data_IF_791367906056
#
_entry.id   IF_791367906056
#
_cell.length_a   1.000
_cell.length_b   1.000
_cell.length_c   1.000
_cell.angle_alpha   90.00
_cell.angle_beta   90.00
_cell.angle_gamma   90.00
#
_symmetry.space_group_name_H-M   'P 1'
#
loop_
_entity.id
_entity.type
_entity.pdbx_description
1 polymer ?
#
# COMPACT_ATOMS: atom_id res chain seq x y z
N UNK A 1 -13.69 -1.38 -4.64
CA UNK A 1 -13.37 -2.12 -3.37
C UNK A 1 -11.46 -1.22 -3.42
N UNK A 2 -11.08 -0.09 -2.40
CA UNK A 2 -10.04 0.52 -2.50
C UNK A 2 -9.15 -0.29 -1.35
N UNK A 3 -7.66 -1.07 -1.92
CA UNK A 3 -7.27 -1.53 -1.41
C UNK A 3 -5.76 -0.70 -1.31
N UNK A 4 -5.30 -0.64 -0.09
CA UNK A 4 -4.09 0.83 0.46
C UNK A 4 -3.19 -0.39 0.82
N UNK A 5 -2.11 0.14 0.31
CA UNK A 5 -0.61 -0.06 0.44
C UNK A 5 0.49 0.40 1.08
N UNK A 6 0.48 0.41 2.09
CA UNK A 6 0.95 1.61 3.49
C UNK A 6 2.28 0.62 3.78
N UNK A 7 3.94 1.93 3.72
CA UNK A 7 4.92 1.51 4.66
C UNK A 7 5.04 3.23 5.21
N UNK A 8 5.82 2.92 6.74
CA UNK A 8 6.34 3.97 7.73
C UNK A 8 7.71 3.72 7.59
N UNK A 9 8.15 2.61 6.45
CA UNK A 9 9.31 2.30 6.74
C UNK A 9 9.73 2.37 5.23
N UNK A 10 11.06 3.15 4.86
CA UNK A 10 11.47 3.19 3.36
C UNK A 10 12.46 1.42 2.37
N UNK A 11 12.27 1.31 1.73
CA UNK A 11 12.75 0.25 1.36
C UNK A 11 11.95 -1.27 1.39
N UNK A 12 10.47 -1.56 2.10
CA UNK A 12 10.27 -2.33 2.60
C UNK A 12 9.11 -3.31 1.23
N UNK A 13 9.16 -2.71 0.45
CA UNK A 13 8.66 -3.40 -1.16
C UNK A 13 7.21 -2.87 -1.15
N UNK A 14 6.29 -1.93 -0.60
CA UNK A 14 5.19 -1.29 -0.65
C UNK A 14 4.73 -1.31 -2.05
N UNK A 15 5.34 -0.57 -2.79
CA UNK A 15 4.99 -0.45 -4.31
C UNK A 15 5.47 -1.96 -4.99
N UNK A 16 6.07 -2.99 -4.53
CA UNK A 16 5.96 -3.77 -5.20
C UNK A 16 4.86 -4.82 -4.79
N UNK A 17 4.14 -4.69 -3.78
CA UNK A 17 3.23 -5.45 -3.27
C UNK A 17 1.90 -4.73 -4.08
N UNK A 18 1.71 -3.45 -4.24
CA UNK A 18 0.75 -2.73 -4.79
C UNK A 18 0.70 -2.88 -6.05
N UNK A 19 1.52 -2.73 -7.07
CA UNK A 19 1.75 -3.25 -8.45
C UNK A 19 1.61 -4.79 -8.64
N UNK A 20 2.01 -5.67 -7.92
CA UNK A 20 1.92 -6.88 -7.96
C UNK A 20 0.38 -7.23 -7.64
N UNK A 21 -0.48 -6.69 -6.48
CA UNK A 21 -1.78 -6.76 -6.28
C UNK A 21 -2.31 -6.26 -7.46
N UNK A 22 -2.56 -5.57 -7.82
CA UNK A 22 -2.97 -4.35 -9.18
C UNK A 22 -2.56 -4.83 -10.28
N UNK A 23 -1.80 -5.76 -10.63
CA UNK A 23 -1.54 -6.72 -11.73
C UNK A 23 -2.45 -7.96 -11.78
N UNK A 24 -2.81 -8.58 -10.55
CA UNK A 24 -2.90 -10.33 -10.80
C UNK A 24 -4.79 -10.01 -10.64
N UNK A 25 -5.36 -8.74 -10.27
CA UNK A 25 -6.82 -8.12 -9.45
C UNK A 25 -7.04 -7.71 -11.03
N UNK A 26 -6.50 -7.08 -11.50
CA UNK A 26 -6.42 -5.91 -12.44
C UNK A 26 -7.26 -4.92 -11.82
N UNK A 27 -7.74 -3.60 -12.45
CA UNK A 27 -8.79 -2.49 -12.67
C UNK A 27 -6.88 -1.22 -12.24
N UNK A 28 -7.53 -0.59 -11.22
CA UNK A 28 -6.75 0.79 -11.01
C UNK A 28 -5.62 0.64 -10.04
N UNK A 29 -4.15 1.11 -10.15
CA UNK A 29 -3.27 1.19 -9.65
C UNK A 29 -3.13 3.08 -9.25
N UNK A 30 -3.36 3.68 -7.95
CA UNK A 30 -2.84 4.70 -7.93
C UNK A 30 -1.95 5.08 -7.19
N UNK A 31 -1.16 5.80 -7.57
CA UNK A 31 0.66 6.06 -7.23
C UNK A 31 0.28 7.40 -6.26
N UNK A 32 0.17 6.91 -4.90
CA UNK A 32 -0.38 8.04 -3.92
C UNK A 32 1.06 8.68 -3.32
N UNK A 33 1.80 8.68 -4.10
CA UNK A 33 3.17 9.15 -3.26
C UNK A 33 3.97 9.71 -4.43
N UNK A 34 4.68 10.79 -3.38
CA UNK A 34 5.94 11.42 -4.60
C UNK A 34 7.10 10.71 -4.77
N UNK A 35 7.60 10.32 -5.70
CA UNK A 35 8.47 10.62 -6.07
C UNK A 35 9.53 9.87 -7.28
N UNK A 36 8.74 8.69 -8.09
CA UNK A 36 9.13 8.35 -9.37
C UNK A 36 8.12 8.11 -10.70
N UNK A 37 8.66 8.34 -11.54
CA UNK A 37 8.16 8.40 -13.12
C UNK A 37 7.60 6.83 -13.44
N UNK A 38 7.02 6.16 -12.78
CA UNK A 38 6.58 4.70 -13.23
C UNK A 38 5.78 4.75 -14.36
N UNK A 39 5.10 5.19 -15.21
CA UNK A 39 4.49 5.58 -16.22
C UNK A 39 5.77 5.20 -17.31
N UNK A 40 7.13 5.43 -17.51
CA UNK A 40 8.53 5.40 -18.08
C UNK A 40 8.18 3.75 -18.14
N UNK A 41 8.03 2.66 -17.46
CA UNK A 41 8.04 0.96 -17.31
C UNK A 41 6.16 0.60 -18.05
N UNK A 42 5.29 1.81 -18.40
CA UNK A 42 4.19 1.11 -18.79
C UNK A 42 4.21 1.89 -20.50
N UNK A 43 4.75 3.37 -20.77
CA UNK A 43 4.88 3.27 -22.02
C UNK A 43 5.49 3.21 -23.02
N UNK A 44 5.16 2.76 -24.05
CA UNK A 44 6.09 2.60 -25.47
C UNK A 44 6.99 4.03 -25.81
N UNK A 45 5.92 4.96 -25.75
CA UNK A 45 6.69 6.55 -26.07
C UNK A 45 6.90 7.32 -24.46
N UNK A 46 7.93 7.79 -24.49
CA UNK A 46 7.37 9.21 -23.59
C UNK A 46 6.77 10.33 -24.20
N UNK A 47 5.58 10.83 -23.40
CA UNK A 47 4.44 11.53 -23.60
C UNK A 47 5.29 12.92 -23.36
N UNK A 48 4.74 13.86 -24.58
CA UNK A 48 5.20 15.45 -23.93
C UNK A 48 4.82 16.23 -22.82
N UNK A 49 3.67 15.72 -22.11
CA UNK A 49 3.40 16.47 -21.08
C UNK A 49 2.75 15.40 -20.29
N UNK A 50 2.50 15.53 -19.20
CA UNK A 50 2.15 14.37 -17.76
C UNK A 50 1.21 15.00 -16.73
N UNK A 51 0.29 14.14 -16.96
CA UNK A 51 -0.65 14.86 -15.21
C UNK A 51 -0.50 13.58 -14.26
N UNK A 52 -0.31 13.73 -13.27
CA UNK A 52 -0.05 13.34 -12.17
C UNK A 52 -1.32 13.07 -11.15
N UNK A 53 -1.09 12.42 -10.46
CA UNK A 53 -1.87 12.18 -8.98
C UNK A 53 -2.64 13.71 -8.35
N UNK A 54 -1.36 14.63 -8.71
CA UNK A 54 -1.98 16.01 -8.11
C UNK A 54 -3.24 16.48 -9.38
N UNK A 55 -2.77 16.66 -10.24
CA UNK A 55 -3.68 17.06 -11.26
C UNK A 55 -5.26 16.35 -11.29
N UNK A 56 -5.48 14.83 -10.85
CA UNK A 56 -6.31 13.88 -10.66
C UNK A 56 -6.92 15.00 -9.57
N UNK A 57 -6.50 14.86 -8.09
CA UNK A 57 -6.86 15.52 -7.43
C UNK A 57 -7.88 16.53 -7.61
N UNK A 58 -6.95 17.76 -8.40
CA UNK A 58 -7.45 19.48 -8.72
C UNK A 58 -8.58 19.33 -9.66
N UNK A 59 -9.00 18.06 -10.39
CA UNK A 59 -10.34 18.31 -11.15
C UNK A 59 -9.57 17.71 -12.29
N UNK A 60 -8.73 17.56 -12.95
CA UNK A 60 -8.48 17.15 -14.07
C UNK A 60 -8.81 16.00 -14.98
N UNK A 61 -9.35 16.23 -16.23
CA UNK A 61 -10.54 14.73 -16.49
C UNK A 61 -9.72 14.16 -16.68
N UNK A 62 -9.91 12.51 -16.29
CA UNK A 62 -9.52 11.17 -16.03
C UNK A 62 -8.72 11.06 -17.37
N UNK A 63 -9.33 10.85 -18.17
CA UNK A 63 -9.08 10.65 -20.17
C UNK A 63 -7.58 11.06 -19.82
N UNK A 64 -6.98 12.28 -19.27
CA UNK A 64 -5.77 12.91 -19.27
C UNK A 64 -4.85 12.29 -18.47
N UNK A 65 -5.11 11.71 -17.27
CA UNK A 65 -4.56 11.32 -16.44
C UNK A 65 -4.25 9.91 -15.94
N UNK A 66 -5.39 9.23 -16.65
CA UNK A 66 -5.05 7.73 -16.64
C UNK A 66 -4.19 7.14 -17.95
N UNK A 67 -3.43 6.43 -17.22
CA UNK A 67 -2.62 5.57 -18.33
C UNK A 67 -3.08 4.50 -18.05
N UNK A 68 -3.36 3.84 -19.68
CA UNK A 68 -4.42 2.51 -19.75
C UNK A 68 -2.92 1.86 -19.76
N UNK A 69 -3.14 0.11 -19.15
CA UNK A 69 -1.98 -0.98 -19.43
C UNK A 69 -2.72 -2.41 -19.73
N UNK A 70 -1.87 -2.90 -20.12
CA UNK A 70 -2.06 -4.69 -20.35
C UNK A 70 -2.59 -5.38 -19.28
N UNK A 71 -2.45 -4.53 -18.41
CA UNK A 71 -2.55 -5.79 -16.76
C UNK A 71 -3.60 -4.59 -15.93
N UNK A 72 -3.43 -3.33 -15.75
CA UNK A 72 -4.08 -2.10 -14.90
C UNK A 72 -3.75 -1.01 -15.60
N UNK A 73 -4.35 -0.28 -15.19
CA UNK A 73 -4.59 1.58 -15.70
C UNK A 73 -3.68 2.01 -14.25
N UNK A 74 -2.70 2.96 -14.44
CA UNK A 74 -1.97 3.67 -13.54
C UNK A 74 -2.82 5.33 -13.69
N UNK A 75 -2.83 5.88 -12.67
CA UNK A 75 -2.53 7.09 -12.06
C UNK A 75 -1.59 7.35 -11.18
N UNK A 76 -0.55 8.17 -11.97
CA UNK A 76 1.29 8.02 -11.18
C UNK A 76 1.20 9.29 -10.89
N UNK A 77 1.79 8.58 -9.50
CA UNK A 77 2.61 10.11 -8.70
C UNK A 77 2.79 11.23 -8.78
N UNK A 78 2.79 11.87 -8.08
CA UNK A 78 2.82 13.44 -7.98
C UNK A 78 4.99 13.39 -8.65
N UNK A 79 5.17 13.67 -9.06
CA UNK A 79 6.59 13.78 -10.00
C UNK A 79 7.20 14.84 -9.56
N UNK A 80 6.74 16.15 -9.75
CA UNK A 80 6.46 17.66 -9.40
C UNK A 80 6.43 18.53 -8.64
N UNK A 81 5.59 17.86 -8.08
CA UNK A 81 4.57 18.95 -7.12
C UNK A 81 4.48 18.25 -5.67
N UNK A 82 5.45 18.90 -4.81
CA UNK A 82 4.95 18.79 -3.41
C UNK A 82 3.79 19.22 -2.80
N UNK A 83 3.23 18.00 -2.44
CA UNK A 83 1.26 18.22 -2.45
C UNK A 83 1.21 19.28 -1.79
N UNK A 84 0.62 20.41 -2.30
CA UNK A 84 -0.08 21.60 -1.39
C UNK A 84 -1.07 21.16 -0.79
N UNK A 85 -2.12 21.75 -0.32
CA UNK A 85 -2.78 21.25 1.15
C UNK A 85 -4.32 20.85 -0.53
N UNK A 86 -4.59 20.04 -0.63
CA UNK A 86 -5.69 19.81 -1.52
C UNK A 86 -7.01 19.99 -0.62
N UNK A 87 -8.28 20.28 -1.08
CA UNK A 87 -8.98 20.68 -0.34
C UNK A 87 -9.39 19.05 0.55
N UNK A 88 -10.36 19.45 1.02
CA UNK A 88 -10.65 18.04 2.51
C UNK A 88 -11.08 17.19 1.74
N UNK A 89 -12.02 17.52 0.34
CA UNK A 89 -13.01 16.19 0.36
C UNK A 89 -11.99 15.91 -1.42
N UNK A 90 -11.38 16.43 -2.24
CA UNK A 90 -10.93 16.41 -3.36
C UNK A 90 -10.67 14.99 -3.84
N UNK A 91 -9.94 14.14 -2.76
CA UNK A 91 -9.58 13.06 -3.07
C UNK A 91 -11.19 12.44 -3.33
N UNK A 92 -11.86 12.75 -2.11
CA UNK A 92 -13.12 11.37 -2.31
C UNK A 92 -13.97 11.79 -3.29
N UNK A 93 -14.07 12.95 -3.72
CA UNK A 93 -14.81 13.51 -5.43
C UNK A 93 -14.02 12.66 -6.54
N UNK A 94 -12.76 12.88 -6.64
CA UNK A 94 -11.89 12.46 -7.77
C UNK A 94 -12.42 10.45 -7.60
N UNK A 95 -12.32 10.18 -6.58
CA UNK A 95 -12.49 8.56 -6.01
C UNK A 95 -13.86 8.48 -6.77
N UNK A 96 -15.08 8.98 -6.24
CA UNK A 96 -16.63 8.78 -6.92
C UNK A 96 -16.89 9.34 -8.51
N UNK A 97 -15.91 9.81 -9.35
CA UNK A 97 -15.67 9.26 -10.67
C UNK A 97 -15.09 7.92 -11.28
N UNK A 98 -14.61 7.52 -10.54
CA UNK A 98 -14.02 5.80 -11.17
C UNK A 98 -15.17 5.30 -11.05
N UNK A 99 -15.11 4.24 -11.98
CA UNK A 99 -16.07 2.77 -12.61
C UNK A 99 -14.79 1.51 -12.35
N UNK A 100 -14.02 1.43 -11.60
CA UNK A 100 -12.77 0.58 -10.68
C UNK A 100 -13.11 -0.20 -9.48
N UNK A 101 -14.01 -1.90 -10.17
CA UNK A 101 -13.98 -2.94 -9.15
C UNK A 101 -12.58 -3.10 -8.22
N UNK A 102 -11.67 -2.65 -8.84
CA UNK A 102 -10.54 -3.01 -7.94
C UNK A 102 -9.64 -1.52 -8.44
N UNK A 103 -9.57 -0.93 -7.41
CA UNK A 103 -8.37 0.22 -6.99
C UNK A 103 -6.83 -0.50 -5.64
N UNK A 104 -6.39 -0.59 -5.90
CA UNK A 104 -4.76 -0.63 -5.38
C UNK A 104 -4.50 0.91 -5.59
N UNK A 105 -3.92 1.32 -3.95
CA UNK A 105 -3.71 2.60 -3.72
C UNK A 105 -1.64 2.03 -3.33
N UNK A 106 -0.88 2.42 -3.64
CA UNK A 106 0.54 2.79 -3.36
C UNK A 106 0.98 4.03 -2.48
N UNK A 107 0.40 3.83 -0.91
CA UNK A 107 1.14 5.01 -0.82
C UNK A 107 2.44 4.95 0.44
N UNK A 108 3.51 4.60 -0.54
CA UNK A 108 4.85 4.00 0.07
C UNK A 108 5.70 4.71 0.79
N UNK A 109 4.88 6.72 0.44
CA UNK A 109 4.97 7.93 1.63
C UNK A 109 4.13 8.77 1.50
N UNK A 110 3.65 9.37 2.96
CA UNK A 110 2.46 9.83 3.15
C UNK A 110 2.84 11.01 4.38
N UNK A 111 2.31 12.15 4.34
CA UNK A 111 1.67 13.19 5.62
C UNK A 111 1.14 12.12 6.72
N UNK A 112 0.86 13.21 7.53
CA UNK A 112 -0.89 12.71 8.42
C UNK A 112 -1.74 12.98 8.00
N UNK A 113 -2.11 13.90 6.99
CA UNK A 113 -3.06 14.04 6.73
C UNK A 113 -3.79 13.43 5.42
N UNK A 114 -2.27 12.36 4.80
CA UNK A 114 -2.58 11.27 3.65
C UNK A 114 -3.31 10.14 4.73
N UNK A 115 -2.66 9.77 6.36
CA UNK A 115 -3.18 8.39 6.60
C UNK A 115 -4.97 8.74 6.90
N UNK A 116 -5.42 9.99 7.54
CA UNK A 116 -6.83 10.83 7.64
C UNK A 116 -7.20 10.27 6.21
N UNK A 117 -7.10 10.98 5.12
CA UNK A 117 -7.80 10.79 3.92
C UNK A 117 -7.83 8.96 3.81
N UNK A 118 -6.86 8.26 3.04
CA UNK A 118 -6.89 6.88 3.18
C UNK A 118 -7.40 5.90 4.03
N UNK A 119 -6.99 6.40 5.65
CA UNK A 119 -7.74 5.71 6.51
C UNK A 119 -9.35 5.96 6.33
N UNK A 120 -10.11 6.92 6.14
CA UNK A 120 -11.79 7.01 5.63
C UNK A 120 -11.87 6.41 4.57
N UNK A 121 -11.19 6.32 3.62
CA UNK A 121 -11.60 6.22 1.80
C UNK A 121 -11.26 4.79 1.62
N UNK A 122 -10.50 3.57 2.27
CA UNK A 122 -9.64 2.60 1.95
C UNK A 122 -10.75 1.33 2.70
N UNK A 123 -11.16 0.57 1.69
CA UNK A 123 -11.73 -0.61 2.43
C UNK A 123 -11.20 -1.67 3.30
N UNK A 124 -9.68 -1.72 2.79
CA UNK A 124 -8.69 -2.61 3.39
C UNK A 124 -7.32 -2.09 3.52
N UNK A 125 -6.67 -1.39 4.34
CA UNK A 125 -5.15 -1.22 5.02
C UNK A 125 -4.21 -2.51 5.02
N UNK A 126 -3.32 -2.49 4.14
CA UNK A 126 -1.85 -3.45 4.24
C UNK A 126 -0.98 -2.15 4.67
N UNK A 127 -0.47 -2.73 5.82
CA UNK A 127 0.52 -2.14 6.63
C UNK A 127 2.04 -2.99 7.08
N UNK A 128 2.82 -1.93 6.38
CA UNK A 128 3.90 -3.02 5.63
C UNK A 128 5.04 -2.28 6.52
N UNK A 129 5.97 -3.50 6.75
CA UNK A 129 7.34 -3.29 7.97
C UNK A 129 8.52 -4.17 7.64
N UNK A 130 9.40 -4.29 8.28
CA UNK A 130 10.28 -5.31 8.05
C UNK A 130 10.29 -5.48 9.18
N UNK A 131 9.83 -6.29 10.10
CA UNK A 131 10.05 -6.33 11.59
C UNK A 131 10.68 -5.79 12.45
N UNK A 132 11.51 -4.74 11.90
CA UNK A 132 12.47 -4.51 12.91
C UNK A 132 11.40 -3.53 14.01
N UNK A 133 12.19 -3.49 15.12
CA UNK A 133 11.93 -2.62 16.64
C UNK A 133 11.15 -1.03 15.43
N UNK A 134 12.17 -0.61 14.98
CA UNK A 134 11.65 0.62 14.74
C UNK A 134 10.22 0.61 13.95
N UNK A 135 9.85 -0.36 12.98
CA UNK A 135 9.02 -0.71 11.80
C UNK A 135 7.58 -0.74 12.65
N UNK A 136 7.78 -1.69 13.71
CA UNK A 136 6.66 -2.15 14.38
C UNK A 136 6.39 -1.27 15.20
N UNK A 137 6.99 -0.20 15.92
CA UNK A 137 6.36 0.93 16.43
C UNK A 137 5.99 1.95 15.63
N UNK A 138 6.22 1.86 14.53
CA UNK A 138 5.68 3.37 13.58
C UNK A 138 4.35 2.62 12.70
N UNK A 139 4.23 1.30 12.71
CA UNK A 139 3.12 0.39 12.36
C UNK A 139 1.67 1.08 13.52
N UNK A 140 2.19 0.50 14.63
CA UNK A 140 1.33 0.81 15.93
C UNK A 140 1.00 2.39 15.86
N UNK A 141 2.09 3.24 15.57
CA UNK A 141 1.59 5.04 15.97
C UNK A 141 0.50 4.96 14.75
N UNK A 142 0.43 4.16 13.34
CA UNK A 142 -0.87 4.62 12.49
C UNK A 142 -1.67 4.31 12.72
N UNK A 143 -1.86 2.73 13.32
CA UNK A 143 -2.94 2.43 13.96
C UNK A 143 -3.27 3.41 15.80
N UNK A 144 -2.33 3.65 16.28
CA UNK A 144 -3.20 5.03 17.25
C UNK A 144 -3.76 5.85 16.51
N UNK A 145 -3.62 6.61 15.29
CA UNK A 145 -3.66 7.99 14.85
C UNK A 145 -5.12 7.30 14.01
N UNK A 146 -5.02 6.30 13.45
CA UNK A 146 -6.65 5.47 13.46
C UNK A 146 -7.30 5.85 14.26
N UNK A 147 -7.21 5.24 15.74
CA UNK A 147 -8.56 5.07 16.53
C UNK A 147 -8.46 6.31 17.16
N UNK A 148 -7.24 7.09 17.43
CA UNK A 148 -7.61 8.83 17.51
C UNK A 148 -8.63 9.77 16.73
N UNK A 149 -8.72 9.04 15.62
CA UNK A 149 -9.58 9.76 14.78
C UNK A 149 -10.86 8.97 14.37
N UNK A 150 -10.87 7.74 15.19
CA UNK A 150 -11.92 7.06 14.76
C UNK A 150 -12.18 6.68 13.58
N UNK A 151 -11.34 6.18 13.18
CA UNK A 151 -11.30 5.28 11.81
C UNK A 151 -11.13 4.19 12.12
N UNK A 152 -11.96 3.24 11.42
CA UNK A 152 -11.84 1.89 11.18
C UNK A 152 -11.79 1.10 10.11
N UNK A 153 -10.83 1.46 9.40
CA UNK A 153 -10.16 0.81 7.73
C UNK A 153 -10.07 -1.28 8.23
N UNK A 154 -10.49 -1.95 7.80
CA UNK A 154 -9.66 -3.35 7.94
C UNK A 154 -8.36 -2.74 7.72
N UNK A 155 -7.39 -3.71 8.78
CA UNK A 155 -5.74 -3.54 8.43
C UNK A 155 -5.51 -4.56 8.88
N UNK A 156 -4.44 -5.34 7.85
CA UNK A 156 -3.72 -6.44 7.62
C UNK A 156 -2.06 -5.99 8.09
N UNK A 157 -1.26 -6.40 8.88
CA UNK A 157 0.18 -6.37 8.73
C UNK A 157 0.66 -7.51 8.22
N UNK A 158 1.94 -6.46 7.13
CA UNK A 158 2.63 -7.41 6.74
C UNK A 158 4.09 -7.04 7.01
N UNK A 159 5.12 -8.19 7.56
CA UNK A 159 6.23 -7.89 7.67
C UNK A 159 6.67 -8.96 6.30
N UNK A 160 7.48 -7.78 5.50
CA UNK A 160 8.17 -8.58 4.12
C UNK A 160 9.82 -8.39 4.27
N UNK A 161 10.51 -8.97 3.63
CA UNK A 161 11.44 -9.06 3.45
C UNK A 161 12.37 -9.83 4.92
N UNK A 162 11.52 -10.73 5.50
CA UNK A 162 12.02 -11.62 6.80
C UNK A 162 13.20 -12.22 6.58
N UNK A 163 14.57 -11.99 6.98
CA UNK A 163 15.37 -12.94 6.82
C UNK A 163 15.50 -14.29 7.72
N UNK A 164 15.88 -15.33 7.46
CA UNK A 164 15.37 -16.71 8.42
C UNK A 164 16.13 -16.52 10.22
N UNK A 165 17.21 -15.66 10.50
CA UNK A 165 17.72 -15.59 11.36
C UNK A 165 17.32 -14.34 11.71
N UNK A 166 16.17 -13.30 11.47
CA UNK A 166 15.95 -12.28 12.26
C UNK A 166 14.68 -12.46 13.32
N UNK A 167 15.44 -12.36 14.68
CA UNK A 167 14.04 -12.39 16.12
C UNK A 167 13.39 -11.18 15.92
N UNK A 168 12.35 -11.57 15.52
CA UNK A 168 11.12 -10.69 15.50
C UNK A 168 10.50 -10.17 16.83
N UNK A 169 11.08 -9.49 17.65
CA UNK A 169 9.95 -8.79 19.08
C UNK A 169 8.70 -8.71 18.36
N UNK A 170 7.89 -9.30 18.48
CA UNK A 170 6.53 -9.29 17.69
C UNK A 170 5.62 -8.95 18.78
N UNK A 171 4.95 -7.52 18.94
CA UNK A 171 3.80 -7.44 20.16
C UNK A 171 2.20 -8.01 20.00
N UNK A 172 1.87 -8.28 21.37
CA UNK A 172 0.73 -9.37 21.19
C UNK A 172 -0.28 -8.60 20.48
N UNK A 173 -0.03 -6.96 20.80
CA UNK A 173 -1.37 -6.40 20.87
C UNK A 173 -1.16 -5.74 18.97
N UNK A 174 -0.37 -6.14 18.80
CA UNK A 174 -0.43 -5.92 16.96
C UNK A 174 -1.11 -6.37 16.27
N UNK A 175 -1.63 -8.17 16.98
CA UNK A 175 -2.41 -9.03 16.34
C UNK A 175 -2.06 -10.28 15.13
N UNK A 176 -2.83 -10.40 14.02
CA UNK A 176 -1.59 -11.16 13.60
C UNK A 176 -0.93 -10.52 12.08
N UNK A 177 0.00 -11.25 11.68
CA UNK A 177 0.75 -10.53 10.90
C UNK A 177 1.11 -12.04 9.56
N UNK A 178 0.95 -11.27 8.10
CA UNK A 178 1.57 -11.52 7.36
C UNK A 178 2.95 -11.93 7.51
N UNK A 179 3.74 -12.87 7.30
CA UNK A 179 4.96 -13.27 7.29
C UNK A 179 5.43 -13.20 5.92
N UNK A 180 6.60 -12.25 5.36
CA UNK A 180 6.84 -12.77 3.96
C UNK A 180 8.53 -13.11 3.90
N UNK A 181 9.20 -14.04 3.86
CA UNK A 181 10.40 -14.07 3.79
C UNK A 181 11.55 -13.61 2.86
N UNK A 182 12.21 -13.51 3.08
CA UNK A 182 13.59 -13.15 1.78
C UNK A 182 13.68 -14.49 0.77
N UNK A 183 13.41 -13.95 -0.44
CA UNK A 183 12.77 -15.25 -1.71
C UNK A 183 11.68 -15.55 -2.04
N UNK A 184 10.37 -15.43 -0.69
CA UNK A 184 9.11 -15.73 -0.83
C UNK A 184 8.33 -14.36 -2.61
N UNK A 185 7.36 -14.98 -2.71
CA UNK A 185 6.60 -14.29 -3.86
C UNK A 185 5.65 -13.44 -2.84
N UNK A 186 5.92 -12.01 -2.83
CA UNK A 186 5.22 -11.59 -1.68
C UNK A 186 4.04 -11.33 -1.87
N UNK A 187 3.68 -11.21 -3.26
CA UNK A 187 2.07 -11.18 -4.05
C UNK A 187 1.38 -12.07 -3.63
N UNK A 188 2.07 -13.15 -4.58
CA UNK A 188 1.38 -14.43 -4.63
C UNK A 188 1.34 -15.35 -3.15
N UNK A 189 2.04 -14.88 -2.45
CA UNK A 189 1.66 -14.77 -0.51
C UNK A 189 1.06 -14.17 -0.18
N UNK A 190 0.13 -13.02 -0.84
CA UNK A 190 -1.20 -12.15 0.49
C UNK A 190 -2.01 -12.71 -0.84
N UNK A 191 -2.33 -12.52 -2.12
CA UNK A 191 -3.40 -13.08 -2.18
C UNK A 191 -4.11 -14.78 -2.52
N UNK A 192 -3.17 -15.62 -1.96
CA UNK A 192 -3.14 -17.34 -2.11
C UNK A 192 -3.61 -17.71 -0.39
N UNK A 193 -3.75 -16.77 0.91
CA UNK A 193 -4.33 -17.42 1.61
C UNK A 193 -4.18 -18.81 2.18
N UNK A 194 -2.99 -18.95 1.94
CA UNK A 194 -2.84 -20.18 2.72
C UNK A 194 -3.40 -21.62 2.64
N UNK A 195 -3.53 -22.07 0.96
CA UNK A 195 -3.53 -22.82 0.49
C UNK A 195 -2.48 -24.45 0.55
N UNK A 196 -1.44 -23.86 1.31
CA UNK A 196 0.06 -24.86 1.99
C UNK A 196 0.28 -24.51 3.58
N UNK A 197 -1.82 -24.92 3.84
CA UNK A 197 -1.27 -25.57 5.53
C UNK A 197 -1.19 -26.76 5.76
N UNK A 198 0.20 -26.88 5.97
CA UNK A 198 1.23 -27.79 6.23
C UNK A 198 1.75 -27.48 6.98
N UNK A 199 2.12 -26.15 7.22
CA UNK A 199 2.97 -25.56 8.37
C UNK A 199 2.08 -24.40 8.86
N UNK A 200 1.00 -24.32 9.61
CA UNK A 200 -0.07 -22.83 10.16
C UNK A 200 1.44 -23.27 11.28
N UNK A 201 2.70 -22.87 11.78
CA UNK A 201 3.15 -22.32 12.40
C UNK A 201 3.06 -21.11 12.63
N UNK A 202 1.73 -21.28 13.72
CA UNK A 202 1.30 -20.25 14.67
C UNK A 202 2.85 -19.60 15.20
N UNK A 203 2.96 -17.95 15.14
CA UNK A 203 3.54 -17.15 15.72
C UNK A 203 4.29 -18.00 16.78
N UNK A 204 3.39 -18.36 17.85
CA UNK A 204 3.98 -18.38 19.07
C UNK A 204 4.85 -20.56 19.01
N UNK A 205 4.56 -20.37 18.04
CA UNK A 205 5.37 -21.90 17.90
C UNK A 205 6.93 -21.91 17.57
N UNK A 206 7.27 -20.42 17.57
CA UNK A 206 8.82 -20.39 16.91
C UNK A 206 9.08 -19.58 18.55
N UNK A 207 8.65 -19.08 18.97
CA UNK A 207 8.63 -18.47 20.24
C UNK A 207 9.60 -19.68 21.64
N UNK A 208 8.68 -20.12 21.49
CA UNK A 208 8.37 -21.79 22.24
C UNK A 208 9.77 -22.51 22.39
N UNK A 209 10.83 -22.65 21.56
CA UNK A 209 11.68 -23.81 21.02
C UNK A 209 13.24 -23.39 21.69
N UNK A 210 13.25 -22.57 22.43
CA UNK A 210 14.02 -22.05 23.77
C UNK A 210 13.26 -21.83 25.35
N UNK A 211 13.16 -22.67 25.92
CA UNK A 211 12.87 -23.41 26.81
C UNK A 211 14.14 -24.57 27.63
#
# INVERSE_FOLDING_TARGET
>A
MIETFMSVVGGVGTSTLARGFAREKGGLLIEASNRMRMQDLLLEESPDHIYDYWDFLTGEDIENVLISGEAYDLIQGSVFHDLEEAEEDALKNALESLDYENIAVDLSRFREEDLVQWGNLSDHIYLIGDGSASSLRAMERVRYVFRLRGLQPEITFILNRIKDEKIIEWDEDLGEATLIREGQDPVRTLLQGDDNMDEKKSFWSFLKRRG
#
